data_IF_037645565197
#
_entry.id   IF_037645565197
#
_cell.length_a   1.000
_cell.length_b   1.000
_cell.length_c   1.000
_cell.angle_alpha   90.00
_cell.angle_beta   90.00
_cell.angle_gamma   90.00
#
_symmetry.space_group_name_H-M   'P 1'
#
loop_
_entity.id
_entity.type
_entity.pdbx_description
1 polymer ?
#
# COMPACT_ATOMS: atom_id res chain seq x y z
N UNK A 1 13.38 4.14 -5.92
CA UNK A 1 13.36 3.46 -4.98
C UNK A 1 11.84 3.63 -5.35
N UNK A 2 11.28 2.09 -5.02
CA UNK A 2 9.67 2.08 -5.79
C UNK A 2 8.62 2.12 -4.42
N UNK A 3 7.56 1.28 -4.28
CA UNK A 3 6.90 1.11 -3.25
C UNK A 3 7.61 1.00 -1.52
N UNK A 4 8.76 1.06 -1.56
CA UNK A 4 9.69 0.83 -0.58
C UNK A 4 9.68 1.51 0.86
N UNK A 5 9.56 2.39 0.15
CA UNK A 5 9.06 3.70 1.78
C UNK A 5 7.88 3.37 1.96
N UNK A 6 6.54 3.02 1.34
CA UNK A 6 5.52 2.51 2.23
C UNK A 6 5.96 0.95 2.98
N UNK A 7 6.52 0.59 2.71
CA UNK A 7 7.11 -0.68 3.39
C UNK A 7 8.22 -0.45 4.52
N UNK A 8 9.01 0.28 4.77
CA UNK A 8 9.63 0.88 5.60
C UNK A 8 9.93 2.06 6.97
N UNK A 9 9.13 3.01 5.78
CA UNK A 9 9.17 4.76 6.03
C UNK A 9 7.58 5.00 6.29
N UNK A 10 6.52 4.32 6.20
CA UNK A 10 5.51 4.79 6.40
C UNK A 10 4.76 4.39 7.70
N UNK A 11 4.41 4.98 8.74
CA UNK A 11 4.69 4.77 10.15
C UNK A 11 2.75 4.30 9.55
N UNK A 12 1.86 4.58 9.36
CA UNK A 12 0.41 4.36 8.95
C UNK A 12 0.12 2.84 8.19
N UNK A 13 1.56 2.26 7.54
CA UNK A 13 1.45 0.99 7.30
C UNK A 13 1.84 0.28 7.68
N UNK A 14 2.81 0.65 9.24
CA UNK A 14 2.71 -0.14 10.16
C UNK A 14 1.21 -0.68 11.29
N UNK A 15 0.85 0.69 11.32
CA UNK A 15 -0.33 0.69 12.25
C UNK A 15 -1.06 -0.67 11.43
N UNK A 16 -1.59 -0.50 9.78
CA UNK A 16 -2.15 -1.33 9.25
C UNK A 16 -1.75 -2.91 9.56
N UNK A 17 -0.48 -2.71 9.19
CA UNK A 17 -0.02 -4.66 9.66
C UNK A 17 -0.11 -5.21 10.77
N UNK A 18 -0.05 -4.29 11.82
CA UNK A 18 -0.73 -4.28 13.20
C UNK A 18 -2.36 -4.72 13.41
N UNK A 19 -2.73 -3.85 12.78
CA UNK A 19 -4.35 -4.36 12.93
C UNK A 19 -4.56 -5.48 12.02
N UNK A 20 -3.99 -5.73 11.06
CA UNK A 20 -4.49 -6.90 10.63
C UNK A 20 -3.70 -8.31 11.21
N UNK A 21 -3.30 -8.15 12.74
CA UNK A 21 -2.74 -9.26 13.04
C UNK A 21 -4.17 -9.46 13.86
N UNK A 22 -4.72 -8.82 14.05
CA UNK A 22 -6.53 -8.91 15.28
C UNK A 22 -7.08 -10.58 13.82
N UNK A 23 -7.67 -11.37 15.12
CA UNK A 23 -7.88 -12.70 14.14
C UNK A 23 -9.46 -12.45 13.80
N UNK A 24 -9.65 -12.31 12.74
CA UNK A 24 -10.38 -11.78 12.03
C UNK A 24 -10.80 -12.70 10.07
N UNK A 25 -12.34 -12.62 10.19
CA UNK A 25 -12.38 -13.29 8.96
C UNK A 25 -11.73 -12.59 7.71
N UNK A 26 -10.80 -13.01 7.21
CA UNK A 26 -9.83 -12.23 5.95
C UNK A 26 -9.88 -12.48 4.75
N UNK A 27 -10.33 -11.36 4.11
CA UNK A 27 -10.73 -11.37 2.92
C UNK A 27 -9.66 -10.98 1.58
N UNK A 28 -9.95 -11.83 0.95
CA UNK A 28 -8.77 -11.41 -0.28
C UNK A 28 -9.01 -10.10 -1.28
N UNK A 29 -8.07 -9.19 -1.12
CA UNK A 29 -8.75 -8.25 -2.08
C UNK A 29 -8.88 -8.39 -3.73
N UNK A 30 -10.06 -7.76 -4.02
CA UNK A 30 -10.64 -7.68 -5.14
C UNK A 30 -9.48 -7.08 -6.32
N UNK A 31 -8.88 -7.98 -7.29
CA UNK A 31 -7.84 -7.71 -8.37
C UNK A 31 -8.62 -6.35 -8.86
N UNK A 32 -9.58 -5.66 -9.28
CA UNK A 32 -10.21 -4.31 -9.88
C UNK A 32 -9.80 -3.16 -8.70
N UNK A 33 -9.97 -3.49 -7.60
CA UNK A 33 -10.34 -2.67 -6.58
C UNK A 33 -8.43 -1.70 -6.51
N UNK A 34 -7.80 -2.48 -6.74
CA UNK A 34 -6.43 -2.45 -7.21
C UNK A 34 -6.12 -0.61 -8.05
N UNK A 35 -7.33 -0.37 -9.40
CA UNK A 35 -7.23 0.22 -9.76
C UNK A 35 -8.04 1.67 -9.14
N UNK A 36 -8.30 1.69 -8.16
CA UNK A 36 -9.57 2.63 -7.39
C UNK A 36 -8.17 3.84 -7.15
N UNK A 37 -6.98 3.15 -6.71
CA UNK A 37 -6.26 4.34 -6.15
C UNK A 37 -5.37 5.40 -7.09
N UNK A 38 -5.80 4.55 -8.61
CA UNK A 38 -5.28 5.49 -9.84
C UNK A 38 -6.29 6.87 -9.94
N UNK A 39 -7.83 6.00 -9.69
CA UNK A 39 -8.67 7.12 -9.79
C UNK A 39 -8.48 8.03 -8.87
N UNK A 40 -8.45 7.45 -7.57
CA UNK A 40 -8.16 8.50 -6.70
C UNK A 40 -6.98 9.83 -7.01
N UNK A 41 -5.53 9.34 -7.32
CA UNK A 41 -4.76 9.77 -8.30
C UNK A 41 -5.01 10.67 -9.14
N UNK A 42 -5.86 10.66 -10.19
CA UNK A 42 -6.54 11.69 -11.45
C UNK A 42 -7.82 12.37 -10.48
N UNK A 43 -8.45 11.88 -10.22
CA UNK A 43 -9.59 12.98 -9.67
C UNK A 43 -9.06 13.41 -8.32
N UNK A 44 -8.55 13.01 -7.03
CA UNK A 44 -8.07 13.93 -5.75
C UNK A 44 -7.14 14.83 -6.12
N UNK A 45 -6.03 14.39 -6.76
CA UNK A 45 -4.82 14.71 -7.13
C UNK A 45 -4.35 15.87 -8.07
N UNK A 46 -4.81 15.12 -9.52
CA UNK A 46 -5.17 16.29 -10.37
C UNK A 46 -6.50 16.71 -10.70
N UNK A 47 -7.08 16.53 -11.11
CA UNK A 47 -8.86 17.39 -11.26
C UNK A 47 -9.42 18.53 -10.15
N UNK A 48 -9.66 17.64 -9.18
CA UNK A 48 -10.17 18.52 -8.08
C UNK A 48 -9.22 20.33 -7.86
N UNK A 49 -7.34 19.99 -7.64
CA UNK A 49 -6.67 21.11 -7.57
C UNK A 49 -6.91 21.86 -8.66
N UNK A 50 -6.96 21.35 -9.72
CA UNK A 50 -7.03 22.34 -11.58
C UNK A 50 -8.68 23.31 -11.43
N UNK A 51 -9.86 21.95 -11.15
CA UNK A 51 -11.11 22.80 -10.72
C UNK A 51 -11.07 23.88 -9.93
N UNK A 52 -10.51 23.65 -8.50
CA UNK A 52 -10.82 24.45 -7.61
C UNK A 52 -9.86 24.81 -7.42
N UNK A 53 -9.11 26.24 -7.59
CA UNK A 53 -7.65 26.75 -7.21
C UNK A 53 -8.31 27.86 -6.32
N UNK A 54 -7.34 27.92 -5.28
CA UNK A 54 -7.41 29.04 -4.10
C UNK A 54 -6.96 30.52 -4.62
N UNK A 55 -7.09 31.72 -4.11
CA UNK A 55 -6.56 32.99 -4.66
C UNK A 55 -5.00 33.08 -4.89
N UNK A 56 -4.62 32.18 -4.62
CA UNK A 56 -2.60 31.87 -4.53
C UNK A 56 -2.43 31.31 -5.47
N UNK A 57 -2.90 30.40 -6.48
CA UNK A 57 -2.63 29.50 -7.38
C UNK A 57 -2.24 28.00 -6.94
N UNK A 58 -2.10 27.78 -5.84
CA UNK A 58 -1.77 26.55 -5.12
C UNK A 58 -3.17 25.86 -4.88
N UNK A 59 -3.54 24.86 -5.60
CA UNK A 59 -5.27 23.84 -5.40
C UNK A 59 -4.50 23.24 -4.44
N UNK A 60 -5.55 23.54 -3.08
CA UNK A 60 -5.26 22.40 -1.48
C UNK A 60 -5.01 21.23 -1.58
N UNK A 61 -4.23 20.25 -0.76
CA UNK A 61 -4.16 18.89 -1.18
C UNK A 61 -5.69 18.18 -0.69
N UNK A 62 -6.41 18.25 -1.34
CA UNK A 62 -8.18 17.77 -1.10
C UNK A 62 -7.75 17.07 -0.37
N UNK A 63 -6.96 15.70 -0.51
CA UNK A 63 -6.58 14.20 -0.23
C UNK A 63 -6.59 14.28 1.41
N UNK A 64 -5.31 15.27 1.70
CA UNK A 64 -5.22 15.25 2.83
C UNK A 64 -6.13 16.31 3.84
N UNK A 65 -6.75 16.77 3.08
CA UNK A 65 -7.89 17.67 4.21
C UNK A 65 -9.37 16.91 4.35
N UNK A 66 -9.09 16.38 3.14
CA UNK A 66 -10.84 15.25 2.92
C UNK A 66 -10.67 13.53 3.27
N UNK A 67 -9.64 12.92 2.99
CA UNK A 67 -9.78 11.70 2.94
C UNK A 67 -8.48 10.85 3.73
N UNK A 68 -7.57 11.61 3.81
CA UNK A 68 -6.18 11.46 4.58
C UNK A 68 -6.07 10.55 5.65
N UNK A 69 -6.67 9.54 6.10
CA UNK A 69 -6.37 9.01 7.94
C UNK A 69 -5.42 8.65 8.46
N UNK A 70 -4.36 9.30 7.61
CA UNK A 70 -2.71 9.12 8.36
C UNK A 70 -2.77 10.38 9.24
N UNK A 71 -2.99 11.37 8.13
CA UNK A 71 -2.98 12.93 8.64
C UNK A 71 -4.36 13.27 10.03
N UNK A 72 -5.37 12.59 9.70
CA UNK A 72 -6.31 12.53 10.86
C UNK A 72 -5.55 11.81 12.05
N UNK A 73 -4.88 10.97 12.30
CA UNK A 73 -4.70 9.88 13.02
C UNK A 73 -3.17 10.62 13.72
N UNK A 74 -2.39 10.97 13.13
CA UNK A 74 -0.79 11.81 13.34
C UNK A 74 -0.98 13.37 13.68
N UNK A 75 -1.98 13.69 13.26
CA UNK A 75 -1.75 15.44 12.86
C UNK A 75 -2.92 15.87 13.83
N UNK A 76 -4.21 15.56 13.70
CA UNK A 76 -5.46 16.15 14.06
C UNK A 76 -5.43 15.79 15.32
N UNK A 77 -5.30 14.36 15.94
CA UNK A 77 -5.33 13.80 17.28
C UNK A 77 -4.92 14.61 18.14
N UNK A 78 -3.19 14.83 18.19
CA UNK A 78 -2.32 15.09 18.81
C UNK A 78 -2.35 16.51 19.15
N UNK A 79 -2.76 17.30 18.16
CA UNK A 79 -3.01 18.84 17.87
C UNK A 79 -4.51 19.12 18.86
N UNK A 80 -5.09 18.44 18.54
CA UNK A 80 -6.59 18.52 19.59
C UNK A 80 -6.53 18.34 20.73
N UNK A 81 -5.68 17.08 21.27
CA UNK A 81 -5.24 16.85 22.53
C UNK A 81 -4.25 17.86 23.05
N UNK A 82 -3.31 18.83 22.23
CA UNK A 82 -2.86 19.78 22.91
C UNK A 82 -3.36 21.04 23.09
N UNK A 83 -4.08 21.25 22.24
CA UNK A 83 -4.97 22.66 22.37
C UNK A 83 -6.97 22.28 22.67
N UNK A 84 -7.51 21.87 23.67
CA UNK A 84 -8.48 21.84 23.86
C UNK A 84 -9.95 22.77 23.59
N UNK A 85 -9.26 23.87 23.45
CA UNK A 85 -10.36 25.62 22.72
C UNK A 85 -10.56 24.73 21.26
N UNK A 86 -9.64 24.29 20.42
CA UNK A 86 -10.45 23.81 18.97
C UNK A 86 -11.60 22.79 19.07
N UNK A 87 -12.05 22.15 20.08
CA UNK A 87 -12.90 21.14 20.14
C UNK A 87 -14.27 21.69 19.69
N UNK A 88 -14.55 22.90 19.83
CA UNK A 88 -15.77 23.98 19.84
C UNK A 88 -16.08 24.13 18.31
N UNK A 89 -14.43 24.42 17.47
CA UNK A 89 -14.71 24.64 16.36
C UNK A 89 -14.48 23.32 15.10
N UNK A 90 -15.16 22.46 15.92
CA UNK A 90 -14.65 21.18 14.94
C UNK A 90 -15.82 20.32 14.78
N UNK A 91 -16.89 21.02 15.21
CA UNK A 91 -18.42 20.29 14.77
C UNK A 91 -18.34 19.78 13.48
N UNK A 92 -19.44 18.62 12.63
CA UNK A 92 -19.75 17.90 12.41
C UNK A 92 -18.57 17.25 11.10
N UNK A 93 -17.84 18.59 9.95
CA UNK A 93 -16.41 17.96 9.90
C UNK A 93 -15.93 16.84 10.30
N UNK A 94 -15.37 16.88 11.53
CA UNK A 94 -14.35 16.29 12.17
C UNK A 94 -15.06 14.55 12.63
N UNK A 95 -16.55 14.78 12.62
CA UNK A 95 -17.13 13.19 12.94
C UNK A 95 -17.19 12.95 11.31
N UNK A 96 -17.81 13.54 10.34
CA UNK A 96 -17.42 12.98 9.08
C UNK A 96 -15.67 12.15 8.76
N UNK A 97 -15.04 12.59 9.38
CA UNK A 97 -13.38 12.68 9.19
C UNK A 97 -13.04 11.21 9.85
N UNK A 98 -13.63 11.29 10.89
CA UNK A 98 -13.49 10.04 12.16
C UNK A 98 -14.16 9.17 11.33
N UNK A 99 -15.55 9.03 10.49
CA UNK A 99 -16.43 8.15 10.04
C UNK A 99 -15.57 7.51 9.54
N UNK A 100 -14.87 8.17 8.25
CA UNK A 100 -14.05 7.66 7.11
C UNK A 100 -12.59 6.86 7.98
N UNK A 101 -12.44 7.84 8.21
CA UNK A 101 -11.03 7.03 8.74
C UNK A 101 -11.19 5.31 9.91
N UNK A 102 -12.63 5.08 10.99
CA UNK A 102 -13.00 4.11 11.35
C UNK A 102 -13.49 3.01 10.42
N UNK A 103 -14.32 3.41 9.01
CA UNK A 103 -14.39 2.50 7.97
C UNK A 103 -12.79 2.07 7.14
N UNK A 104 -11.68 3.10 7.10
CA UNK A 104 -10.79 2.73 6.30
C UNK A 104 -9.90 1.80 7.68
N UNK A 105 -9.92 2.06 8.99
CA UNK A 105 -9.58 0.73 9.73
C UNK A 105 -10.42 -0.20 9.89
N UNK A 106 -11.33 -0.29 9.57
CA UNK A 106 -12.53 -1.46 9.76
C UNK A 106 -12.11 -2.21 8.61
N UNK A 107 -11.60 -1.36 7.17
CA UNK A 107 -11.38 -1.81 5.88
C UNK A 107 -9.65 -2.73 6.04
N UNK A 108 -8.81 -2.41 6.73
CA UNK A 108 -7.62 -2.49 7.24
C UNK A 108 -8.02 -3.50 7.75
N UNK A 109 -8.42 -4.27 9.16
CA UNK A 109 -8.62 -5.12 9.72
C UNK A 109 -9.38 -6.57 8.57
N UNK A 110 -9.91 -6.37 7.52
CA UNK A 110 -10.32 -7.56 6.57
C UNK A 110 -9.24 -7.50 5.65
N UNK A 111 -8.94 -6.88 4.96
CA UNK A 111 -7.94 -6.47 4.05
C UNK A 111 -6.46 -6.33 4.15
N UNK A 112 -5.23 -6.42 4.36
CA UNK A 112 -3.94 -6.09 4.58
C UNK A 112 -3.58 -4.67 4.04
N UNK A 113 -3.34 -3.84 4.53
CA UNK A 113 -3.00 -2.59 3.67
C UNK A 113 -3.81 -1.69 2.89
N UNK A 114 -5.40 -2.08 3.31
CA UNK A 114 -6.67 -1.75 2.49
C UNK A 114 -6.11 -0.22 1.93
N UNK A 115 -5.66 0.73 2.76
CA UNK A 115 -6.05 1.79 2.21
C UNK A 115 -4.73 2.40 1.38
N UNK A 116 -3.68 1.46 1.24
CA UNK A 116 -2.39 1.92 0.72
C UNK A 116 -2.65 1.12 -0.56
N UNK A 117 -3.67 0.32 -0.71
CA UNK A 117 -3.20 -0.76 -1.91
C UNK A 117 -4.68 -0.04 -2.70
N UNK A 118 -5.68 0.68 -2.50
CA UNK A 118 -7.23 1.09 -2.97
C UNK A 118 -7.29 2.74 -3.34
N UNK A 119 -6.56 3.12 -1.68
CA UNK A 119 -7.17 4.79 -1.89
C UNK A 119 -5.94 5.83 -1.26
N UNK A 120 -4.48 5.47 -1.41
CA UNK A 120 -3.78 5.62 -1.56
C UNK A 120 -2.96 6.16 -2.50
N UNK A 121 -2.89 7.41 -2.85
CA UNK A 121 -2.56 8.28 -4.40
C UNK A 121 -0.98 8.43 -4.21
N UNK A 122 -0.09 8.64 -3.42
CA UNK A 122 1.34 8.39 -3.19
C UNK A 122 1.62 7.20 -3.36
N UNK A 123 0.75 6.04 -3.18
CA UNK A 123 0.94 4.70 -3.19
C UNK A 123 0.85 4.27 -4.62
N UNK A 124 -0.06 4.55 -5.60
CA UNK A 124 -0.13 5.17 -6.65
C UNK A 124 1.05 5.32 -8.12
N UNK A 125 1.46 6.38 -7.23
CA UNK A 125 2.76 7.37 -7.72
C UNK A 125 3.57 6.56 -7.62
N UNK A 126 4.03 5.62 -6.46
CA UNK A 126 5.19 5.12 -6.68
C UNK A 126 4.87 3.32 -6.89
N UNK A 127 4.09 3.17 -7.48
CA UNK A 127 3.33 2.26 -7.83
C UNK A 127 4.33 2.12 -9.59
N UNK A 128 3.53 3.36 -9.92
CA UNK A 128 4.38 3.44 -11.41
C UNK A 128 6.28 4.14 -11.42
N UNK A 129 6.33 4.46 -10.61
CA UNK A 129 7.70 4.29 -10.22
C UNK A 129 8.90 2.86 -10.03
N UNK A 130 7.76 1.83 -9.10
CA UNK A 130 8.75 0.25 -9.19
C UNK A 130 8.85 0.15 -10.22
N UNK A 131 8.40 0.33 -11.30
CA UNK A 131 8.71 -0.69 -12.62
C UNK A 131 9.89 -0.55 -13.20
N UNK A 132 10.64 0.77 -12.23
CA UNK A 132 12.25 1.38 -13.09
C UNK A 132 12.57 0.74 -11.49
N UNK A 133 12.59 0.47 -10.56
CA UNK A 133 13.15 0.28 -9.70
C UNK A 133 14.77 0.08 -9.67
N UNK A 134 15.60 0.47 -9.03
CA UNK A 134 17.31 -0.15 -9.12
C UNK A 134 16.86 -1.49 -8.22
N UNK A 135 16.42 -1.39 -7.42
CA UNK A 135 15.95 -2.79 -6.75
C UNK A 135 15.23 -3.89 -7.10
N UNK A 136 15.23 -5.20 -7.12
CA UNK A 136 14.06 -6.02 -7.35
C UNK A 136 14.75 -7.05 -7.05
N UNK A 137 13.41 -7.84 -6.17
CA UNK A 137 13.21 -9.45 -6.06
C UNK A 137 13.62 -10.08 -7.05
N UNK A 138 14.67 -11.04 -6.70
CA UNK A 138 15.01 -12.29 -7.52
C UNK A 138 14.69 -13.15 -6.91
N UNK A 139 14.09 -14.08 -7.94
CA UNK A 139 13.48 -15.52 -7.43
C UNK A 139 14.55 -16.38 -8.51
N UNK A 140 15.06 -17.49 -7.67
CA UNK A 140 15.83 -18.65 -8.20
C UNK A 140 15.20 -19.87 -8.19
N UNK A 141 14.38 -20.06 -9.59
CA UNK A 141 13.48 -21.64 -9.26
C UNK A 141 14.23 -22.70 -8.89
N UNK A 142 15.04 -23.25 -9.21
CA UNK A 142 16.31 -24.46 -9.20
C UNK A 142 16.19 -24.11 -7.04
N UNK A 143 15.89 -23.72 -6.60
CA UNK A 143 16.11 -23.48 -5.48
C UNK A 143 14.50 -24.08 -4.55
N UNK A 144 13.35 -23.47 -5.32
CA UNK A 144 12.20 -23.38 -4.96
C UNK A 144 11.76 -24.72 -4.42
N UNK A 145 10.89 -25.02 -3.08
CA UNK A 145 10.35 -26.12 -3.42
C UNK A 145 8.79 -26.36 -3.33
N UNK A 146 8.08 -25.22 -3.83
CA UNK A 146 6.50 -24.60 -3.40
C UNK A 146 6.06 -24.68 -2.40
N UNK A 147 6.90 -24.55 -0.86
CA UNK A 147 6.22 -24.88 0.37
C UNK A 147 5.45 -23.80 1.24
N UNK A 148 4.83 -22.38 0.02
CA UNK A 148 4.06 -21.95 -0.12
C UNK A 148 4.37 -20.57 1.35
N UNK A 149 5.86 -20.55 1.94
CA UNK A 149 5.92 -19.24 3.10
C UNK A 149 5.87 -18.30 2.86
N UNK A 150 6.88 -18.02 1.71
CA UNK A 150 6.82 -16.75 1.00
C UNK A 150 5.48 -16.01 0.99
N UNK A 151 4.34 -16.39 0.28
CA UNK A 151 3.05 -15.58 0.23
C UNK A 151 2.20 -16.00 1.46
N UNK A 152 2.30 -17.11 2.57
CA UNK A 152 1.74 -16.73 3.41
C UNK A 152 2.20 -15.42 4.40
N UNK A 153 3.82 -14.84 4.55
CA UNK A 153 4.54 -13.79 5.00
C UNK A 153 4.21 -12.88 4.32
N UNK A 154 3.98 -12.78 3.15
CA UNK A 154 3.62 -11.51 2.21
C UNK A 154 2.09 -10.79 2.67
N UNK A 155 2.75 -9.69 3.06
CA UNK A 155 1.87 -8.66 3.85
C UNK A 155 0.51 -7.90 2.23
N UNK A 156 1.22 -7.83 1.29
CA UNK A 156 0.45 -7.45 0.11
C UNK A 156 -0.14 -9.09 -0.59
N UNK A 157 0.04 -10.04 -0.48
CA UNK A 157 -0.38 -10.89 -1.23
C UNK A 157 0.23 -11.39 -2.36
N UNK A 158 1.75 -10.67 -2.85
CA UNK A 158 2.02 -10.71 -4.03
C UNK A 158 3.10 -12.66 -3.82
N UNK A 159 2.94 -13.48 -4.93
CA UNK A 159 3.17 -14.33 -5.42
C UNK A 159 4.66 -14.67 -6.41
N UNK A 160 5.60 -14.79 -5.72
CA UNK A 160 6.97 -14.25 -6.58
C UNK A 160 7.33 -15.78 -6.97
N UNK A 161 6.59 -16.89 -7.52
CA UNK A 161 6.61 -18.07 -7.82
C UNK A 161 5.63 -18.19 -9.25
N UNK A 162 5.03 -17.33 -9.11
CA UNK A 162 3.91 -17.57 -10.66
C UNK A 162 4.13 -15.35 -11.32
N UNK A 163 2.49 -15.22 -11.06
CA UNK A 163 2.56 -13.88 -11.19
C UNK A 163 2.76 -12.60 -10.30
N UNK A 164 4.37 -12.40 -10.24
CA UNK A 164 5.21 -10.79 -10.12
C UNK A 164 4.68 -10.14 -10.32
N UNK A 165 3.46 -9.61 -9.45
CA UNK A 165 2.90 -7.81 -9.99
C UNK A 165 4.05 -6.94 -9.01
N UNK A 166 5.45 -6.60 -9.44
CA UNK A 166 6.41 -5.18 -9.07
C UNK A 166 5.55 -4.26 -8.71
N UNK A 167 4.53 -4.04 -9.02
CA UNK A 167 3.27 -2.59 -8.88
C UNK A 167 3.07 -2.90 -7.30
N UNK A 168 2.50 -4.12 -6.71
CA UNK A 168 2.04 -4.28 -5.40
C UNK A 168 2.99 -4.77 -4.61
N UNK A 169 4.31 -5.05 -4.61
CA UNK A 169 5.53 -5.25 -3.76
C UNK A 169 5.89 -4.16 -3.25
N UNK A 170 5.97 -4.27 -1.67
CA UNK A 170 6.17 -3.47 -1.17
C UNK A 170 7.93 -3.24 -0.24
N UNK A 171 8.50 -4.07 -1.24
CA UNK A 171 9.83 -5.07 -0.81
C UNK A 171 9.90 -4.73 0.99
N UNK A 172 9.31 -5.47 0.95
CA UNK A 172 9.62 -5.51 2.82
C UNK A 172 10.41 -6.53 3.12
N UNK A 173 10.65 -7.67 2.26
CA UNK A 173 11.96 -8.47 2.51
C UNK A 173 11.30 -9.44 3.29
N UNK A 174 10.28 -9.54 3.67
CA UNK A 174 9.67 -10.85 4.88
C UNK A 174 9.59 -12.12 4.42
N UNK A 175 9.31 -12.19 2.67
CA UNK A 175 9.65 -13.53 2.30
C UNK A 175 11.33 -13.50 1.76
N UNK A 176 12.08 -12.99 2.12
CA UNK A 176 13.34 -13.22 1.79
C UNK A 176 13.83 -13.76 3.19
N UNK A 177 13.43 -13.27 4.36
CA UNK A 177 13.94 -13.75 5.42
C UNK A 177 12.99 -14.98 5.90
N UNK A 178 12.07 -15.44 5.74
CA UNK A 178 11.66 -16.81 5.87
C UNK A 178 11.48 -17.75 4.69
N UNK A 179 12.41 -17.64 3.59
CA UNK A 179 12.93 -18.41 3.21
C UNK A 179 13.73 -18.93 3.35
N UNK A 180 13.92 -20.30 3.81
CA UNK A 180 15.29 -21.48 4.43
C UNK A 180 15.60 -21.67 3.18
N UNK A 181 15.16 -21.90 2.27
CA UNK A 181 15.87 -22.62 0.71
C UNK A 181 16.78 -21.75 -0.17
N UNK A 182 16.79 -20.22 0.25
CA UNK A 182 16.97 -19.39 -0.40
C UNK A 182 16.49 -18.71 -2.05
N UNK A 183 15.78 -19.44 -1.96
CA UNK A 183 14.73 -19.49 -3.52
C UNK A 183 14.32 -17.76 -3.90
N UNK A 184 14.74 -16.93 -2.76
CA UNK A 184 14.58 -15.36 -3.05
C UNK A 184 15.68 -14.53 -2.39
N UNK A 185 15.90 -13.55 -3.15
CA UNK A 185 16.79 -12.42 -2.95
C UNK A 185 16.85 -11.62 -3.69
N UNK A 186 17.59 -10.15 -3.06
CA UNK A 186 16.99 -8.89 -3.82
C UNK A 186 18.53 -8.40 -4.51
N UNK A 187 18.57 -8.15 -5.68
CA UNK A 187 19.44 -7.88 -6.15
C UNK A 187 19.51 -6.33 -6.94
N UNK A 188 20.28 -5.27 -6.57
CA UNK A 188 20.28 -4.14 -7.69
C UNK A 188 20.81 -4.24 -8.99
N UNK A 189 19.55 -3.75 -9.67
CA UNK A 189 19.39 -4.23 -11.42
C UNK A 189 20.62 -3.60 -12.07
N UNK A 190 21.24 -5.03 -12.92
CA UNK A 190 21.86 -4.10 -14.10
C UNK A 190 20.57 -4.03 -14.68
N UNK A 191 20.75 -3.49 -16.14
CA UNK A 191 19.84 -3.19 -17.21
C UNK A 191 19.21 -4.90 -17.63
N UNK A 192 17.79 -4.28 -18.11
CA UNK A 192 16.73 -5.44 -18.35
C UNK A 192 16.77 -6.19 -18.96
N UNK A 193 17.76 -7.60 -18.32
CA UNK A 193 17.68 -9.41 -19.05
C UNK A 193 15.83 -9.63 -19.22
N UNK A 194 15.29 -9.72 -20.38
CA UNK A 194 14.44 -10.46 -20.51
C UNK A 194 13.25 -11.03 -19.20
N UNK A 195 12.42 -10.68 -18.68
CA UNK A 195 11.58 -11.95 -17.72
C UNK A 195 11.32 -13.12 -18.12
N UNK A 196 12.39 -13.91 -17.24
CA UNK A 196 12.28 -15.40 -17.70
C UNK A 196 10.77 -15.60 -18.09
N UNK A 197 10.46 -16.40 -19.03
CA UNK A 197 8.88 -17.41 -18.88
C UNK A 197 9.33 -18.21 -18.07
N UNK A 198 8.33 -18.25 -17.21
CA UNK A 198 8.36 -19.54 -16.47
C UNK A 198 7.23 -19.81 -17.23
N UNK A 199 7.77 -21.34 -17.80
CA UNK A 199 6.65 -22.31 -18.31
C UNK A 199 5.73 -22.79 -17.43
N UNK A 200 4.24 -22.47 -17.63
CA UNK A 200 3.02 -23.34 -16.37
C UNK A 200 3.64 -25.10 -17.17
N UNK A 201 4.08 -25.78 -15.27
CA UNK A 201 3.48 -26.97 -15.19
C UNK A 201 2.16 -27.01 -15.09
N UNK A 202 1.81 -27.34 -15.77
CA UNK A 202 0.00 -27.66 -15.62
C UNK A 202 0.03 -29.03 -15.09
N UNK A 203 -0.74 -29.09 -13.61
CA UNK A 203 -1.26 -30.46 -12.78
C UNK A 203 -2.15 -30.07 -12.11
N UNK A 204 -3.27 -30.70 -11.87
CA UNK A 204 -4.40 -30.57 -12.00
C UNK A 204 -5.38 -30.60 -10.44
N UNK A 205 -6.34 -29.45 -10.31
CA UNK A 205 -7.19 -30.27 -9.29
C UNK A 205 -8.42 -29.50 -10.34
#
# INVERSE_FOLDING_TARGET
VGRMTCGWVCPFGFIQDLIHKIPTRKFSLWKPLRWVKYAVLGLMVVIMPVVFVDASGLGHPWFCKLVCPAGTLEGAIPLLFLKPTLWQTVGLFFWNKLAVLILILVGAILISRFFCRVLCPLGAFYSLFSRISLVQLEFVAGNCVECGACVRYCPTGVVPNQEFDSRECIMCLKCVDVCHFRALDFSMRRPPGKPAKVKRATSPL
#
